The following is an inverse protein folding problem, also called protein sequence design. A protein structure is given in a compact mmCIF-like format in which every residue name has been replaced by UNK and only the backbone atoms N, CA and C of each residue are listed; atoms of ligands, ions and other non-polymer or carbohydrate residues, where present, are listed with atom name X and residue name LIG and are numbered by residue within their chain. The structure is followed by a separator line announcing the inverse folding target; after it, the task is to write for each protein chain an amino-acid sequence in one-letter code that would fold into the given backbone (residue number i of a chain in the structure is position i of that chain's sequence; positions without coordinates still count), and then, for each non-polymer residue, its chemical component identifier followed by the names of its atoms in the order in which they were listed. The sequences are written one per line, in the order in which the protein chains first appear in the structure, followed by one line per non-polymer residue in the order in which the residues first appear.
data_IF_775526688618
#
_entry.id   IF_775526688618
#
_cell.length_a   1.000
_cell.length_b   1.000
_cell.length_c   1.000
_cell.angle_alpha   90.00
_cell.angle_beta   90.00
_cell.angle_gamma   90.00
#
_symmetry.space_group_name_H-M   'P 1'
#
loop_
_entity.id
_entity.type
_entity.pdbx_description
1 polymer ?
#
# COMPACT_ATOMS: atom_id res chain seq x y z
N UNK A 1 13.87 -8.24 -12.35
CA UNK A 1 13.14 -8.75 -11.05
C UNK A 1 12.01 -7.62 -10.54
N UNK A 2 10.94 -7.77 -11.06
CA UNK A 2 9.91 -6.79 -9.60
C UNK A 2 10.01 -7.25 -8.49
N UNK A 3 10.17 -6.32 -7.41
CA UNK A 3 10.16 -6.18 -5.98
C UNK A 3 8.62 -6.14 -5.37
N UNK A 4 8.19 -7.03 -4.57
CA UNK A 4 6.67 -6.68 -3.93
C UNK A 4 7.34 -6.20 -2.58
N UNK A 5 6.44 -5.02 -2.31
CA UNK A 5 6.05 -4.38 -1.67
C UNK A 5 4.71 -4.17 -0.22
N UNK A 6 4.62 -4.14 0.71
CA UNK A 6 3.34 -3.96 1.28
C UNK A 6 2.84 -3.02 2.20
N UNK A 7 1.85 -2.40 2.26
CA UNK A 7 1.32 -0.75 3.34
C UNK A 7 0.31 -1.63 4.24
N UNK A 8 0.34 -1.51 5.52
CA UNK A 8 -0.23 -2.13 6.24
C UNK A 8 -1.09 -0.47 7.25
N UNK A 9 -2.16 -1.01 7.24
CA UNK A 9 -2.85 0.16 7.98
C UNK A 9 -3.79 -0.14 9.33
N UNK A 10 -4.12 0.07 10.05
CA UNK A 10 -4.98 -0.08 11.40
C UNK A 10 -6.15 0.31 10.88
N UNK A 11 -7.13 -0.78 10.94
CA UNK A 11 -8.42 -0.72 10.76
C UNK A 11 -8.76 -0.92 12.17
N UNK A 12 -8.57 -0.87 13.20
CA UNK A 12 -9.15 -1.68 14.52
C UNK A 12 -7.86 -1.33 15.73
N UNK A 13 -8.32 -1.13 16.99
CA UNK A 13 -6.94 -1.06 17.90
C UNK A 13 -6.26 -3.01 17.58
N UNK A 14 -5.27 -2.63 17.26
CA UNK A 14 -4.84 -3.99 17.08
C UNK A 14 -5.17 -4.93 15.98
N UNK A 15 -5.98 -4.38 15.17
CA UNK A 15 -6.04 -5.66 13.82
C UNK A 15 -4.95 -4.67 12.14
N UNK A 16 -4.49 -5.07 12.09
CA UNK A 16 -3.93 -4.52 10.75
C UNK A 16 -4.41 -5.02 9.37
N UNK A 17 -4.97 -4.22 8.61
CA UNK A 17 -5.53 -4.69 7.24
C UNK A 17 -4.12 -3.90 6.16
N UNK A 18 -3.87 -5.14 5.62
CA UNK A 18 -2.85 -5.32 4.40
C UNK A 18 -3.39 -4.41 3.20
N UNK A 19 -3.28 -3.74 2.82
CA UNK A 19 -4.19 -3.29 1.93
C UNK A 19 -3.68 -3.00 0.42
N UNK A 20 -2.34 -2.50 0.81
CA UNK A 20 -1.56 -2.41 -0.39
C UNK A 20 -0.44 -3.32 -1.00
N UNK A 21 -0.22 -3.76 -2.38
CA UNK A 21 0.93 -4.61 -2.79
C UNK A 21 1.52 -4.45 -4.14
N UNK A 22 3.04 -3.38 -4.29
CA UNK A 22 2.92 -3.04 -5.30
C UNK A 22 4.16 -3.33 -6.23
N UNK A 23 4.03 -3.55 -7.47
CA UNK A 23 5.66 -4.24 -8.43
C UNK A 23 6.52 -3.39 -8.81
N UNK A 24 7.35 -3.79 -8.12
CA UNK A 24 8.95 -2.67 -8.15
C UNK A 24 8.88 -1.81 -6.57
N UNK A 25 8.19 -2.32 -5.29
CA UNK A 25 8.78 -1.49 -4.34
C UNK A 25 9.74 -1.52 -3.51
N UNK A 26 11.15 -1.39 -4.47
CA UNK A 26 11.93 -0.31 -3.63
C UNK A 26 12.18 0.59 -3.14
N UNK A 27 12.01 1.15 -1.79
CA UNK A 27 12.05 2.40 -1.32
C UNK A 27 12.66 3.50 -2.24
N UNK A 28 13.24 3.73 -3.07
CA UNK A 28 14.16 4.35 -3.95
C UNK A 28 13.31 4.27 -5.33
N UNK A 29 11.99 3.72 -5.46
CA UNK A 29 11.30 3.54 -6.80
C UNK A 29 9.90 3.32 -6.65
N UNK A 30 9.67 3.68 -5.09
CA UNK A 30 7.91 3.31 -4.42
C UNK A 30 7.76 5.16 -4.19
N UNK A 31 8.61 5.39 -3.87
CA UNK A 31 8.33 6.84 -3.42
C UNK A 31 8.39 8.29 -4.70
N UNK A 32 8.77 8.01 -5.86
CA UNK A 32 9.17 9.37 -6.92
C UNK A 32 7.56 9.27 -7.04
N UNK A 33 7.09 7.73 -7.74
CA UNK A 33 5.56 8.32 -8.36
C UNK A 33 4.18 8.22 -7.67
N UNK A 34 4.41 8.33 -5.93
CA UNK A 34 3.78 8.15 -5.66
C UNK A 34 3.97 9.54 -4.90
N UNK A 35 5.14 10.45 -4.35
CA UNK A 35 5.41 11.65 -4.20
C UNK A 35 4.58 12.71 -4.32
N UNK A 36 3.68 12.53 -5.30
CA UNK A 36 2.51 13.78 -5.10
C UNK A 36 1.18 13.59 -4.78
N UNK A 37 1.47 12.21 -4.08
CA UNK A 37 0.06 12.12 -3.86
C UNK A 37 -0.24 12.03 -2.34
N UNK A 38 -1.67 12.08 -1.56
CA UNK A 38 -1.56 12.18 -0.45
C UNK A 38 -1.76 10.72 0.08
N UNK A 39 -1.55 10.15 1.53
CA UNK A 39 -1.86 8.78 1.82
C UNK A 39 -3.14 8.56 1.38
N UNK A 40 -3.90 9.70 1.75
CA UNK A 40 -5.52 9.09 1.75
C UNK A 40 -5.54 9.00 0.35
N UNK A 41 -5.12 9.46 -0.61
CA UNK A 41 -5.30 9.20 -2.09
C UNK A 41 -5.34 7.59 -2.81
N UNK A 42 -3.72 7.45 -1.54
CA UNK A 42 -3.26 6.37 -1.82
C UNK A 42 -3.89 4.79 -1.29
N UNK A 43 -4.62 5.07 -0.15
CA UNK A 43 -5.51 4.58 0.43
C UNK A 43 -6.70 3.94 -0.32
N UNK A 44 -7.26 5.56 -0.41
CA UNK A 44 -9.10 5.03 -1.73
C UNK A 44 -8.31 4.77 -2.46
N UNK A 45 -7.50 3.91 -3.33
CA UNK A 45 -7.13 2.91 -4.10
C UNK A 45 -7.68 1.67 -3.73
N UNK A 46 -7.43 0.96 -2.73
CA UNK A 46 -7.18 -0.22 -2.07
C UNK A 46 -6.33 -0.91 -2.77
N UNK A 47 -6.76 -1.16 -3.91
CA UNK A 47 -5.52 -2.34 -4.57
C UNK A 47 -5.09 -1.51 -5.91
N UNK A 48 -3.89 -0.61 -6.22
CA UNK A 48 -3.38 0.06 -7.43
C UNK A 48 -3.39 -0.87 -8.37
N UNK A 49 -3.72 -0.63 -9.30
CA UNK A 49 -2.91 -1.55 -10.60
C UNK A 49 -2.00 -0.84 -11.15
N UNK A 50 -2.10 0.32 -11.51
CA UNK A 50 -0.86 1.33 -11.76
C UNK A 50 -1.14 2.88 -11.27
N UNK A 51 0.32 3.46 -11.45
CA UNK A 51 0.11 5.00 -11.14
C UNK A 51 1.06 5.22 -12.37
N UNK A 52 0.19 6.70 -12.42
CA UNK A 52 0.46 7.23 -13.78
C UNK A 52 0.76 9.06 -13.27
N UNK A 53 1.62 9.84 -14.00
CA UNK A 53 1.68 11.06 -13.16
C UNK A 53 0.48 12.14 -13.60
N UNK A 54 -0.61 11.13 -13.82
CA UNK A 54 -2.28 11.91 -14.40
C UNK A 54 -2.88 11.52 -12.79
N UNK A 55 -2.97 10.26 -12.66
CA UNK A 55 -4.00 9.56 -11.59
C UNK A 55 -3.22 8.25 -11.25
N UNK A 56 -3.80 7.53 -10.28
CA UNK A 56 -3.43 6.40 -9.21
C UNK A 56 -5.01 5.49 -10.26
N UNK A 57 -4.82 4.33 -11.02
CA UNK A 57 -5.34 3.34 -11.66
C UNK A 57 -5.44 1.86 -10.15
N UNK A 58 -6.85 2.18 -10.02
CA UNK A 58 -7.22 0.94 -8.94
C UNK A 58 -7.78 -0.07 -9.87
N UNK A 59 -8.05 -1.29 -9.42
CA UNK A 59 -8.84 -2.47 -9.87
C UNK A 59 -9.95 -2.59 -9.91
N UNK A 60 -10.82 -2.64 -10.66
CA UNK A 60 -12.41 -2.27 -10.45
C UNK A 60 -13.55 -2.90 -9.20
N UNK A 61 -12.32 -4.26 -9.40
CA UNK A 61 -12.48 -5.53 -8.11
C UNK A 61 -11.64 -5.76 -7.07
N UNK A 62 -11.13 -4.70 -6.45
CA UNK A 62 -10.01 -4.86 -5.28
C UNK A 62 -10.48 -6.61 -4.92
N UNK A 63 -9.35 -7.38 -4.23
CA UNK A 63 -9.41 -8.18 -3.53
C UNK A 63 -9.62 -7.76 -2.10
N UNK A 64 -10.13 -8.72 -1.13
CA UNK A 64 -10.26 -8.04 0.59
C UNK A 64 -8.69 -8.33 1.28
N UNK A 65 -8.81 -6.95 1.65
CA UNK A 65 -7.26 -6.90 2.27
C UNK A 65 -6.56 -7.91 3.09
N UNK A 66 -5.68 -8.44 3.38
CA UNK A 66 -5.14 -9.51 4.24
C UNK A 66 -5.28 -9.14 5.47
N UNK A 67 -6.04 -9.55 6.66
CA UNK A 67 -5.97 -8.97 8.18
C UNK A 67 -4.73 -9.86 8.86
N UNK A 68 -3.82 -8.98 9.58
CA UNK A 68 -2.76 -10.32 10.09
C UNK A 68 -2.85 -9.72 11.45
N UNK A 69 -2.63 -10.35 12.92
CA UNK A 69 -2.33 -10.33 14.18
C UNK A 69 -1.20 -9.17 14.82
N UNK A 70 -0.97 -8.94 13.60
CA UNK A 70 0.16 -7.96 13.93
C UNK A 70 1.21 -7.85 12.50
N UNK A 71 2.17 -6.58 12.95
CA UNK A 71 2.64 -6.18 11.44
C UNK A 71 3.51 -7.46 11.23
N UNK A 72 3.82 -7.87 9.63
CA UNK A 72 4.11 -9.33 9.00
C UNK A 72 4.66 -8.96 7.79
N UNK A 73 6.14 -8.69 7.80
CA UNK A 73 6.29 -8.71 6.35
C UNK A 73 6.46 -9.76 5.12
N UNK A 74 5.20 -10.29 4.55
CA UNK A 74 4.88 -11.23 3.48
C UNK A 74 6.26 -10.85 2.51
N UNK A 75 6.40 -9.32 2.27
CA UNK A 75 6.71 -9.44 0.78
C UNK A 75 8.06 -9.02 0.78
N UNK A 76 8.89 -8.22 0.54
CA UNK A 76 10.39 -7.66 0.48
C UNK A 76 10.10 -6.21 1.58
N UNK A 77 9.09 -5.54 1.43
CA UNK A 77 9.16 -4.28 2.35
C UNK A 77 7.89 -4.44 2.97
N UNK A 78 7.52 -3.96 3.95
CA UNK A 78 6.15 -3.74 5.10
C UNK A 78 6.28 -2.11 5.31
N UNK A 79 5.60 -1.20 4.83
CA UNK A 79 5.42 -0.26 5.56
C UNK A 79 4.13 0.01 6.13
N UNK A 80 4.37 0.66 7.44
CA UNK A 80 3.27 0.77 8.19
C UNK A 80 2.34 2.61 8.66
N UNK A 81 1.41 2.30 8.37
CA UNK A 81 0.53 3.44 8.11
C UNK A 81 0.22 3.56 9.53
N UNK A 82 0.44 4.80 10.13
CA UNK A 82 0.33 4.72 11.39
C UNK A 82 -1.18 6.60 10.90
N UNK A 83 -1.83 6.27 11.19
CA UNK A 83 -2.75 7.86 11.15
C UNK A 83 -2.05 8.75 12.03
N UNK A 84 -1.82 9.90 10.74
CA UNK A 84 -0.58 11.03 11.13
C UNK A 84 -0.29 11.08 12.20
N UNK A 85 0.57 11.04 13.18
CA UNK A 85 0.89 11.75 14.42
C UNK A 85 0.93 13.37 14.14
#
# INVERSE_FOLDING_TARGET
MSTRAQIAIEARPGELAHIYTHYDGYPGHMLPALAPWSPEDILAAIEIRQVRADGIEAFERPRDPVILPRPTRQFCHLYVWQDGA
#
